data_IF_380011938129
#
_entry.id   IF_380011938129
#
_cell.length_a   1.000
_cell.length_b   1.000
_cell.length_c   1.000
_cell.angle_alpha   90.00
_cell.angle_beta   90.00
_cell.angle_gamma   90.00
#
_symmetry.space_group_name_H-M   'P 1'
#
loop_
_entity.id
_entity.type
_entity.pdbx_description
1 polymer ?
2 polymer ?
3 non-polymer ?
4 water ?
#
# COMPACT_ATOMS: atom_id res chain seq x y z
N UNK A 22 6.02 5.73 15.10
CA UNK A 22 5.36 5.00 14.02
C UNK A 22 6.26 3.88 13.54
N UNK A 23 5.68 2.95 12.78
CA UNK A 23 6.46 1.84 12.24
C UNK A 23 6.83 0.77 13.23
N UNK A 24 6.54 0.98 14.50
CA UNK A 24 6.84 -0.01 15.52
C UNK A 24 5.54 -0.72 15.86
N UNK A 25 5.35 -1.89 15.25
CA UNK A 25 4.15 -2.68 15.46
C UNK A 25 4.03 -3.21 16.88
N UNK A 26 2.91 -2.88 17.55
CA UNK A 26 2.61 -3.29 18.92
C UNK A 26 2.82 -4.78 19.20
N UNK A 27 2.32 -5.63 18.30
CA UNK A 27 2.44 -7.07 18.47
C UNK A 27 3.74 -7.70 17.94
N UNK A 28 4.64 -6.87 17.43
CA UNK A 28 5.90 -7.36 16.88
C UNK A 28 7.12 -6.61 17.38
N UNK A 29 7.38 -5.43 16.84
CA UNK A 29 8.54 -4.65 17.26
C UNK A 29 8.54 -4.39 18.78
N UNK A 30 7.38 -3.98 19.31
CA UNK A 30 7.25 -3.69 20.73
C UNK A 30 7.33 -4.94 21.62
N UNK A 31 6.96 -6.09 21.07
CA UNK A 31 7.03 -7.35 21.79
C UNK A 31 8.40 -7.98 21.56
N UNK A 32 9.18 -7.37 20.68
CA UNK A 32 10.51 -7.87 20.32
C UNK A 32 10.38 -9.22 19.63
N UNK A 33 9.39 -9.32 18.75
CA UNK A 33 9.12 -10.53 17.99
C UNK A 33 9.20 -10.25 16.48
N UNK A 34 10.00 -11.04 15.78
CA UNK A 34 10.17 -10.89 14.34
C UNK A 34 9.05 -11.65 13.65
N UNK A 35 8.44 -11.05 12.63
CA UNK A 35 7.38 -11.75 11.91
C UNK A 35 8.00 -12.80 10.98
N UNK A 36 7.21 -13.80 10.60
CA UNK A 36 7.66 -14.89 9.76
C UNK A 36 8.50 -14.57 8.53
N UNK A 37 8.10 -13.56 7.77
CA UNK A 37 8.82 -13.20 6.56
C UNK A 37 9.86 -12.09 6.68
N UNK A 38 9.88 -11.42 7.83
CA UNK A 38 10.80 -10.32 8.09
C UNK A 38 12.25 -10.63 7.72
N UNK A 39 12.61 -11.92 7.80
CA UNK A 39 13.95 -12.41 7.48
C UNK A 39 14.34 -12.13 6.02
N UNK A 40 13.40 -12.31 5.10
CA UNK A 40 13.64 -12.09 3.67
C UNK A 40 14.16 -10.69 3.40
N UNK A 41 13.51 -9.71 4.02
CA UNK A 41 13.85 -8.32 3.83
C UNK A 41 15.29 -8.01 4.21
N UNK A 42 15.70 -8.44 5.40
CA UNK A 42 17.07 -8.20 5.86
C UNK A 42 18.07 -8.92 4.98
N UNK A 43 17.74 -10.14 4.58
CA UNK A 43 18.62 -10.93 3.75
C UNK A 43 18.88 -10.21 2.42
N UNK A 44 17.83 -9.60 1.86
CA UNK A 44 17.96 -8.88 0.60
C UNK A 44 18.87 -7.66 0.71
N UNK A 45 19.03 -7.14 1.92
CA UNK A 45 19.90 -5.98 2.12
C UNK A 45 21.37 -6.41 2.03
N UNK A 46 21.64 -7.67 2.32
CA UNK A 46 23.01 -8.18 2.28
C UNK A 46 23.36 -8.74 0.88
N UNK B 1 -3.49 -10.13 -3.79
CA UNK B 1 -2.03 -10.42 -3.78
C UNK B 1 -1.85 -11.76 -4.47
N UNK B 2 -0.91 -11.83 -5.41
CA UNK B 2 -0.64 -13.04 -6.16
C UNK B 2 0.63 -13.63 -5.56
N UNK B 3 0.58 -14.92 -5.24
CA UNK B 3 1.69 -15.65 -4.62
C UNK B 3 1.99 -15.12 -3.23
N UNK B 4 0.93 -14.84 -2.47
CA UNK B 4 1.11 -14.34 -1.12
C UNK B 4 0.79 -15.36 -0.05
N UNK B 5 0.86 -14.94 1.20
CA UNK B 5 0.55 -15.80 2.34
C UNK B 5 -0.41 -15.03 3.20
N UNK B 6 -1.14 -15.74 4.07
CA UNK B 6 -2.05 -15.08 5.00
C UNK B 6 -1.09 -14.40 5.96
N UNK B 7 -1.37 -13.16 6.30
CA UNK B 7 -0.52 -12.42 7.22
C UNK B 7 -0.87 -12.82 8.65
N UNK B 8 0.10 -12.68 9.55
CA UNK B 8 -0.12 -12.98 10.95
C UNK B 8 -0.90 -11.80 11.50
N UNK B 9 -1.75 -12.08 12.48
CA UNK B 9 -2.56 -11.04 13.10
C UNK B 9 -1.68 -9.89 13.58
N UNK B 10 -2.03 -8.69 13.15
CA UNK B 10 -1.28 -7.51 13.56
C UNK B 10 -0.04 -7.23 12.74
N UNK B 11 0.13 -7.94 11.63
CA UNK B 11 1.29 -7.75 10.76
C UNK B 11 1.35 -6.32 10.21
N UNK B 12 0.23 -5.83 9.70
CA UNK B 12 0.15 -4.49 9.14
C UNK B 12 -0.91 -3.66 9.86
N UNK B 13 -0.57 -3.12 11.04
CA UNK B 13 -1.47 -2.30 11.86
C UNK B 13 -2.03 -1.09 11.12
N UNK B 14 -1.25 -0.58 10.16
CA UNK B 14 -1.62 0.59 9.36
C UNK B 14 -2.54 0.25 8.19
N UNK B 15 -2.77 -1.03 7.94
CA UNK B 15 -3.63 -1.42 6.84
C UNK B 15 -5.03 -0.87 7.03
N UNK B 16 -5.58 -0.31 5.96
CA UNK B 16 -6.91 0.27 5.97
C UNK B 16 -7.61 -0.18 4.70
N UNK B 17 -8.91 -0.49 4.79
CA UNK B 17 -9.64 -0.88 3.60
C UNK B 17 -10.72 0.13 3.29
N UNK B 18 -10.68 0.65 2.07
CA UNK B 18 -11.63 1.64 1.59
C UNK B 18 -12.87 0.87 1.15
N UNK B 19 -14.03 1.28 1.63
CA UNK B 19 -15.28 0.60 1.33
C UNK B 19 -16.35 1.49 0.73
N UNK B 20 -17.28 0.85 0.03
CA UNK B 20 -18.42 1.52 -0.58
C UNK B 20 -19.49 1.33 0.50
N UNK B 21 -20.13 2.41 0.94
CA UNK B 21 -21.13 2.28 2.00
C UNK B 21 -22.37 1.46 1.68
N UNK B 22 -22.89 1.62 0.46
CA UNK B 22 -24.08 0.87 0.07
C UNK B 22 -24.16 0.79 -1.45
N UNK B 23 -24.10 -0.43 -2.01
CA UNK B 23 -23.98 -1.72 -1.33
C UNK B 23 -22.55 -1.92 -0.83
N UNK B 24 -22.39 -2.56 0.33
CA UNK B 24 -21.06 -2.79 0.89
C UNK B 24 -20.24 -3.50 -0.18
N UNK B 25 -19.05 -2.94 -0.44
CA UNK B 25 -18.17 -3.46 -1.46
C UNK B 25 -16.76 -2.94 -1.20
N UNK B 26 -15.79 -3.85 -1.17
CA UNK B 26 -14.40 -3.46 -0.97
C UNK B 26 -13.92 -2.77 -2.24
N UNK B 27 -13.36 -1.58 -2.10
CA UNK B 27 -12.88 -0.82 -3.25
C UNK B 27 -11.36 -0.75 -3.35
N UNK B 28 -10.69 -0.53 -2.22
CA UNK B 28 -9.25 -0.40 -2.23
C UNK B 28 -8.56 -0.56 -0.90
N UNK B 29 -7.24 -0.53 -0.96
CA UNK B 29 -6.42 -0.59 0.23
C UNK B 29 -6.08 0.85 0.53
N UNK B 30 -5.45 1.07 1.68
CA UNK B 30 -5.03 2.40 2.09
C UNK B 30 -4.19 2.20 3.33
N UNK B 31 -3.55 3.25 3.82
CA UNK B 31 -2.73 3.12 5.01
C UNK B 31 -3.00 4.23 6.01
N UNK B 32 -2.90 3.89 7.28
CA UNK B 32 -3.11 4.81 8.36
C UNK B 32 -1.75 5.47 8.66
N UNK B 33 -1.60 6.73 8.28
CA UNK B 33 -0.34 7.44 8.53
C UNK B 33 -0.42 8.37 9.74
N UNK B 34 -1.58 8.41 10.37
CA UNK B 34 -1.83 9.26 11.53
C UNK B 34 -3.19 8.84 12.07
N UNK B 35 -3.56 9.33 13.25
CA UNK B 35 -4.85 8.95 13.83
C UNK B 35 -6.03 9.62 13.13
N UNK B 36 -5.76 10.45 12.12
CA UNK B 36 -6.84 11.13 11.39
C UNK B 36 -6.56 11.28 9.90
N UNK B 37 -5.50 10.66 9.41
CA UNK B 37 -5.15 10.74 7.99
C UNK B 37 -4.83 9.38 7.39
N UNK B 38 -5.52 9.06 6.31
CA UNK B 38 -5.34 7.81 5.59
C UNK B 38 -4.79 8.14 4.20
N UNK B 39 -3.75 7.41 3.81
CA UNK B 39 -3.08 7.60 2.52
C UNK B 39 -3.54 6.51 1.57
N UNK B 40 -3.88 6.89 0.34
CA UNK B 40 -4.34 5.92 -0.66
C UNK B 40 -3.97 6.41 -2.05
N UNK B 41 -4.28 5.61 -3.07
CA UNK B 41 -3.99 5.97 -4.45
C UNK B 41 -5.18 6.75 -5.01
N UNK B 42 -4.90 7.81 -5.76
CA UNK B 42 -5.96 8.61 -6.34
C UNK B 42 -6.90 7.84 -7.25
N UNK B 43 -6.40 6.82 -7.95
CA UNK B 43 -7.23 6.04 -8.87
C UNK B 43 -8.30 5.21 -8.18
N UNK B 44 -8.27 5.21 -6.85
CA UNK B 44 -9.24 4.49 -6.05
C UNK B 44 -10.49 5.36 -5.87
N UNK B 45 -10.33 6.65 -6.14
CA UNK B 45 -11.40 7.62 -6.00
C UNK B 45 -11.77 8.26 -7.32
N UNK B 46 -10.77 8.72 -8.07
CA UNK B 46 -11.04 9.36 -9.34
C UNK B 46 -10.31 8.77 -10.54
N UNK B 47 -11.10 8.24 -11.47
CA UNK B 47 -10.58 7.67 -12.69
C UNK B 47 -11.74 7.63 -13.66
N UNK B 48 -12.01 8.76 -14.34
CA UNK B 48 -13.09 8.91 -15.31
C UNK B 48 -13.27 7.81 -16.36
N UNK B 49 -12.18 7.30 -16.96
CA UNK B 49 -12.31 6.24 -17.96
C UNK B 49 -13.11 5.01 -17.50
N UNK B 50 -13.22 4.81 -16.20
CA UNK B 50 -13.97 3.68 -15.65
C UNK B 50 -15.21 4.16 -14.92
N UNK B 51 -15.44 5.47 -14.97
CA UNK B 51 -16.58 6.12 -14.32
C UNK B 51 -16.45 6.19 -12.80
N UNK B 52 -15.22 6.38 -12.31
CA UNK B 52 -14.97 6.50 -10.88
C UNK B 52 -14.79 7.96 -10.50
N UNK B 53 -15.53 8.38 -9.49
CA UNK B 53 -15.48 9.73 -8.94
C UNK B 53 -16.21 9.64 -7.62
N UNK B 54 -15.57 9.03 -6.64
CA UNK B 54 -16.15 8.83 -5.32
C UNK B 54 -16.11 10.07 -4.45
N UNK B 55 -17.23 10.33 -3.76
CA UNK B 55 -17.35 11.48 -2.89
C UNK B 55 -17.30 10.97 -1.45
N UNK B 56 -17.14 11.89 -0.51
CA UNK B 56 -17.11 11.54 0.91
C UNK B 56 -18.37 10.78 1.30
N UNK B 57 -19.49 11.13 0.69
CA UNK B 57 -20.76 10.48 0.98
C UNK B 57 -20.91 9.06 0.42
N UNK B 58 -19.95 8.65 -0.41
CA UNK B 58 -20.00 7.32 -1.02
C UNK B 58 -19.04 6.34 -0.35
N UNK B 59 -17.98 6.89 0.21
CA UNK B 59 -16.93 6.10 0.84
C UNK B 59 -17.10 5.84 2.32
N UNK B 60 -16.29 4.90 2.82
CA UNK B 60 -16.28 4.52 4.22
C UNK B 60 -14.95 3.82 4.45
N UNK B 61 -14.44 3.88 5.67
CA UNK B 61 -13.16 3.27 6.00
C UNK B 61 -13.27 2.24 7.13
N UNK B 62 -12.53 1.14 7.01
CA UNK B 62 -12.51 0.09 8.03
C UNK B 62 -11.05 -0.24 8.38
N UNK B 63 -10.65 0.12 9.59
CA UNK B 63 -9.29 -0.09 10.07
C UNK B 63 -9.17 -1.19 11.13
N UNK B 64 -7.98 -1.77 11.23
CA UNK B 64 -7.74 -2.83 12.21
C UNK B 64 -8.25 -4.23 11.86
N UNK B 65 -8.61 -4.45 10.60
CA UNK B 65 -9.14 -5.75 10.19
C UNK B 65 -8.11 -6.84 9.86
N UNK B 66 -8.61 -8.05 9.65
CA UNK B 66 -7.78 -9.21 9.31
C UNK B 66 -8.56 -10.07 8.30
N UNK B 67 -9.83 -10.29 8.59
CA UNK B 67 -10.70 -11.06 7.71
C UNK B 67 -11.35 -10.09 6.73
N UNK B 68 -11.47 -10.49 5.48
CA UNK B 68 -12.05 -9.65 4.44
C UNK B 68 -13.55 -9.50 4.63
N UNK B 69 -14.20 -10.58 5.08
CA UNK B 69 -15.63 -10.60 5.27
C UNK B 69 -16.14 -10.26 6.66
N UNK B 70 -15.79 -11.10 7.63
CA UNK B 70 -16.23 -10.93 9.01
C UNK B 70 -16.00 -9.56 9.65
N UNK B 71 -17.02 -9.06 10.33
CA UNK B 71 -16.94 -7.79 11.03
C UNK B 71 -16.33 -8.12 12.38
N UNK B 72 -15.02 -7.94 12.51
CA UNK B 72 -14.37 -8.23 13.79
C UNK B 72 -14.76 -7.22 14.85
N UNK B 73 -15.71 -7.59 15.70
CA UNK B 73 -16.17 -6.71 16.76
C UNK B 73 -15.02 -6.42 17.73
N UNK B 74 -14.85 -5.13 18.03
CA UNK B 74 -13.80 -4.63 18.91
C UNK B 74 -12.39 -5.17 18.62
N UNK B 75 -11.83 -4.60 17.56
CA UNK B 75 -10.50 -4.85 17.00
C UNK B 75 -10.61 -3.92 15.81
N UNK B 76 -11.70 -4.12 15.06
CA UNK B 76 -12.03 -3.33 13.88
C UNK B 76 -12.59 -1.99 14.27
N UNK B 77 -12.35 -0.99 13.44
CA UNK B 77 -12.85 0.36 13.68
C UNK B 77 -13.29 0.96 12.36
N UNK B 78 -14.58 1.23 12.23
CA UNK B 78 -15.17 1.80 11.03
C UNK B 78 -15.26 3.31 11.22
N UNK B 79 -14.96 4.06 10.17
CA UNK B 79 -15.00 5.52 10.23
C UNK B 79 -15.45 6.10 8.89
N UNK B 80 -15.90 7.36 8.93
CA UNK B 80 -16.34 8.05 7.73
C UNK B 80 -15.39 9.21 7.45
N UNK B 81 -15.22 9.52 6.19
CA UNK B 81 -14.32 10.59 5.79
C UNK B 81 -14.92 11.96 6.05
N UNK B 82 -14.03 12.94 6.16
CA UNK B 82 -14.39 14.32 6.41
C UNK B 82 -14.19 15.08 5.11
N UNK B 83 -13.03 14.85 4.49
CA UNK B 83 -12.69 15.48 3.23
C UNK B 83 -11.71 14.60 2.49
N UNK B 84 -11.76 14.64 1.16
CA UNK B 84 -10.88 13.86 0.31
C UNK B 84 -9.97 14.84 -0.41
N UNK B 85 -8.70 14.49 -0.54
CA UNK B 85 -7.73 15.34 -1.21
C UNK B 85 -7.03 14.54 -2.31
N UNK B 86 -7.17 14.97 -3.55
CA UNK B 86 -6.53 14.30 -4.67
C UNK B 86 -5.49 15.28 -5.21
N UNK B 87 -4.26 14.79 -5.44
CA UNK B 87 -3.20 15.66 -5.93
C UNK B 87 -3.65 16.42 -7.18
N UNK B 88 -3.42 17.74 -7.21
CA UNK B 88 -3.78 18.63 -8.31
C UNK B 88 -3.17 18.23 -9.65
N UNK B 89 -2.00 17.61 -9.62
CA UNK B 89 -1.33 17.20 -10.85
C UNK B 89 -1.43 15.71 -11.17
N UNK B 90 -2.38 15.03 -10.55
CA UNK B 90 -2.61 13.60 -10.78
C UNK B 90 -3.06 13.41 -12.23
N UNK B 91 -2.18 12.87 -13.06
CA UNK B 91 -2.50 12.66 -14.48
C UNK B 91 -3.19 11.33 -14.75
N UNK B 92 -4.52 11.33 -14.75
CA UNK B 92 -5.27 10.10 -14.99
C UNK B 92 -5.44 9.77 -16.46
N UNK B 93 -5.34 10.78 -17.31
CA UNK B 93 -5.51 10.56 -18.74
C UNK B 93 -4.20 10.37 -19.48
N UNK B 94 -3.27 9.65 -18.88
CA UNK B 94 -1.99 9.39 -19.52
C UNK B 94 -1.20 8.25 -18.89
N UNK B 95 -0.60 8.50 -17.73
CA UNK B 95 0.21 7.47 -17.08
C UNK B 95 -0.01 7.31 -15.57
N UNK B 96 -1.05 7.94 -15.05
CA UNK B 96 -1.38 7.91 -13.62
C UNK B 96 -0.28 8.52 -12.76
N UNK B 97 0.34 9.59 -13.28
CA UNK B 97 1.39 10.27 -12.55
C UNK B 97 0.76 10.92 -11.32
N UNK B 98 1.49 10.91 -10.21
CA UNK B 98 1.02 11.48 -8.95
C UNK B 98 -0.28 10.83 -8.50
N UNK B 99 -0.27 9.50 -8.53
CA UNK B 99 -1.41 8.70 -8.12
C UNK B 99 -1.41 8.64 -6.60
N UNK B 100 -1.87 9.72 -5.98
CA UNK B 100 -1.88 9.81 -4.52
C UNK B 100 -3.07 10.65 -4.05
N UNK B 101 -3.65 10.26 -2.93
CA UNK B 101 -4.78 10.95 -2.37
C UNK B 101 -4.78 10.81 -0.85
N UNK B 102 -5.19 11.87 -0.17
CA UNK B 102 -5.26 11.89 1.27
C UNK B 102 -6.72 11.90 1.70
N UNK B 103 -7.03 11.06 2.69
CA UNK B 103 -8.38 10.96 3.21
C UNK B 103 -8.34 11.39 4.67
N UNK B 104 -9.10 12.43 5.00
CA UNK B 104 -9.16 12.93 6.37
C UNK B 104 -10.35 12.33 7.07
N UNK B 105 -10.11 11.61 8.16
CA UNK B 105 -11.20 10.97 8.91
C UNK B 105 -12.00 12.05 9.62
N UNK B 106 -13.31 11.83 9.74
CA UNK B 106 -14.20 12.78 10.40
C UNK B 106 -13.82 12.96 11.86
N UNK B 107 -13.56 11.83 12.52
CA UNK B 107 -13.21 11.81 13.92
C UNK B 107 -11.95 10.95 14.11
N UNK B 108 -10.97 11.45 14.86
CA UNK B 108 -9.70 10.79 15.15
C UNK B 108 -9.89 9.37 15.68
N UNK B 109 -9.20 8.42 15.07
CA UNK B 109 -9.30 7.02 15.45
C UNK B 109 -8.46 6.70 16.70
N UNK B 110 -8.92 5.71 17.47
CA UNK B 110 -8.23 5.30 18.67
C UNK B 110 -7.29 4.14 18.34
N UNK B 111 -6.00 4.38 18.47
CA UNK B 111 -4.97 3.37 18.19
C UNK B 111 -5.07 2.20 19.16
N UNK B 112 -4.55 1.04 18.75
CA UNK B 112 -4.57 -0.16 19.57
C UNK B 112 -3.44 -1.08 19.12
N UNK B 113 -3.53 -2.37 19.45
CA UNK B 113 -2.52 -3.33 19.05
C UNK B 113 -2.68 -3.68 17.58
N UNK B 114 -3.85 -3.38 17.04
CA UNK B 114 -4.17 -3.69 15.65
C UNK B 114 -4.25 -2.44 14.78
N UNK B 115 -4.14 -1.27 15.40
CA UNK B 115 -4.20 -0.01 14.66
C UNK B 115 -3.03 0.84 15.12
N UNK B 116 -2.12 1.12 14.20
CA UNK B 116 -0.94 1.91 14.51
C UNK B 116 -0.42 2.50 13.22
N UNK B 117 0.01 3.78 13.24
CA UNK B 117 0.52 4.48 12.05
C UNK B 117 1.86 3.94 11.55
N UNK B 118 2.13 4.19 10.26
CA UNK B 118 3.37 3.78 9.64
C UNK B 118 4.17 5.05 9.45
N UNK B 119 5.49 4.94 9.37
CA UNK B 119 6.30 6.14 9.20
C UNK B 119 6.44 6.52 7.75
N UNK B 120 6.56 7.81 7.50
CA UNK B 120 6.77 8.32 6.16
C UNK B 120 8.29 8.45 6.06
N UNK B 121 8.87 8.22 4.87
CA UNK B 121 10.31 8.31 4.69
C UNK B 121 10.92 9.71 4.73
N UNK B 122 12.18 9.76 5.15
CA UNK B 122 12.93 11.01 5.19
C UNK B 122 14.11 10.78 4.26
N UNK B 123 14.78 11.88 3.86
CA UNK B 123 15.92 11.80 2.94
C UNK B 123 16.88 10.66 3.22
N UNK B 124 17.39 10.59 4.45
CA UNK B 124 18.32 9.54 4.82
C UNK B 124 17.73 8.16 4.51
N UNK B 125 16.59 7.85 5.11
CA UNK B 125 15.92 6.57 4.92
C UNK B 125 15.69 6.23 3.45
N UNK B 126 15.15 7.19 2.70
CA UNK B 126 14.90 6.99 1.29
C UNK B 126 16.20 6.70 0.54
N UNK B 127 17.27 7.35 0.96
CA UNK B 127 18.58 7.19 0.34
C UNK B 127 19.23 5.84 0.63
N UNK B 128 19.03 5.35 1.85
CA UNK B 128 19.61 4.07 2.26
C UNK B 128 18.84 2.83 1.85
N UNK B 129 17.51 2.93 1.78
CA UNK B 129 16.70 1.78 1.45
C UNK B 129 16.27 1.60 -0.01
N UNK B 130 16.10 2.69 -0.74
CA UNK B 130 15.69 2.60 -2.14
C UNK B 130 16.81 2.16 -3.07
N UNK B 131 17.04 0.86 -3.15
CA UNK B 131 18.08 0.28 -3.99
C UNK B 131 17.54 -1.01 -4.59
N UNK B 132 17.81 -1.21 -5.87
CA UNK B 132 17.35 -2.41 -6.57
C UNK B 132 17.88 -3.63 -5.83
N UNK B 133 17.07 -4.66 -5.74
CA UNK B 133 17.47 -5.87 -5.04
C UNK B 133 16.84 -5.93 -3.66
N UNK B 134 16.74 -4.78 -3.00
CA UNK B 134 16.13 -4.69 -1.68
C UNK B 134 14.66 -5.03 -1.79
N UNK B 135 14.19 -5.93 -0.92
CA UNK B 135 12.79 -6.34 -0.93
C UNK B 135 11.90 -5.47 -0.04
N UNK B 136 10.67 -5.28 -0.49
CA UNK B 136 9.70 -4.48 0.23
C UNK B 136 8.50 -5.36 0.46
N UNK B 137 7.50 -4.85 1.18
CA UNK B 137 6.31 -5.64 1.49
C UNK B 137 5.01 -5.00 1.02
N UNK B 138 4.17 -5.82 0.39
CA UNK B 138 2.87 -5.35 -0.09
C UNK B 138 1.81 -6.20 0.61
N UNK B 139 0.71 -5.56 0.98
CA UNK B 139 -0.36 -6.26 1.67
C UNK B 139 -1.72 -5.85 1.14
N UNK B 140 -2.67 -6.78 1.15
CA UNK B 140 -4.01 -6.48 0.68
C UNK B 140 -4.97 -7.65 0.67
N UNK B 141 -6.25 -7.36 0.49
CA UNK B 141 -7.29 -8.38 0.43
C UNK B 141 -7.77 -8.56 -1.02
N UNK B 142 -6.98 -8.04 -1.96
CA UNK B 142 -7.34 -8.12 -3.38
C UNK B 142 -7.24 -9.51 -3.99
N UNK B 143 -7.72 -9.64 -5.22
CA UNK B 143 -7.73 -10.91 -5.95
C UNK B 143 -6.42 -11.66 -5.85
N UNK B 144 -6.53 -12.98 -5.80
CA UNK B 144 -5.36 -13.86 -5.72
C UNK B 144 -4.77 -14.08 -7.11
N UNK B 145 -5.55 -13.72 -8.13
CA UNK B 145 -5.12 -13.86 -9.51
C UNK B 145 -6.03 -13.01 -10.36
N UNK B 146 -5.71 -12.89 -11.64
CA UNK B 146 -6.52 -12.08 -12.55
C UNK B 146 -7.93 -12.62 -12.61
N UNK B 147 -8.89 -11.78 -12.21
CA UNK B 147 -10.28 -12.17 -12.22
C UNK B 147 -11.00 -11.41 -13.31
N UNK B 155 -11.72 -15.69 -5.94
CA UNK B 155 -10.30 -15.55 -5.62
C UNK B 155 -9.99 -14.53 -4.54
N UNK B 156 -11.02 -13.96 -3.93
CA UNK B 156 -10.84 -12.99 -2.88
C UNK B 156 -10.36 -13.73 -1.64
N UNK B 157 -9.23 -13.30 -1.07
CA UNK B 157 -8.67 -13.94 0.12
C UNK B 157 -9.57 -13.70 1.34
N UNK B 158 -9.69 -14.70 2.19
CA UNK B 158 -10.52 -14.58 3.38
C UNK B 158 -9.74 -13.79 4.43
N UNK B 159 -8.41 -13.94 4.40
CA UNK B 159 -7.53 -13.26 5.33
C UNK B 159 -6.48 -12.41 4.60
N UNK B 160 -6.07 -11.31 5.22
CA UNK B 160 -5.07 -10.40 4.68
C UNK B 160 -3.88 -11.15 4.12
N UNK B 161 -3.52 -10.85 2.87
CA UNK B 161 -2.40 -11.50 2.21
C UNK B 161 -1.17 -10.62 2.35
N UNK B 162 0.01 -11.23 2.18
CA UNK B 162 1.27 -10.52 2.26
C UNK B 162 2.26 -11.13 1.28
N UNK B 163 3.15 -10.30 0.73
CA UNK B 163 4.17 -10.76 -0.21
C UNK B 163 5.33 -9.76 -0.21
N UNK B 164 6.56 -10.29 -0.22
CA UNK B 164 7.75 -9.47 -0.23
C UNK B 164 8.28 -9.45 -1.66
N UNK B 165 8.43 -8.25 -2.23
CA UNK B 165 8.89 -8.08 -3.60
C UNK B 165 10.11 -7.18 -3.66
N UNK B 166 11.08 -7.51 -4.53
CA UNK B 166 12.30 -6.73 -4.69
C UNK B 166 12.14 -5.51 -5.60
N UNK B 167 12.84 -4.43 -5.25
CA UNK B 167 12.83 -3.21 -6.05
C UNK B 167 13.58 -3.52 -7.34
N UNK B 168 13.03 -3.09 -8.47
CA UNK B 168 13.66 -3.32 -9.76
C UNK B 168 14.29 -2.01 -10.22
N UNK B 169 15.40 -2.10 -10.94
CA UNK B 169 16.07 -0.90 -11.43
C UNK B 169 15.25 -0.24 -12.53
N UNK B 170 15.23 1.09 -12.49
CA UNK B 170 14.48 1.92 -13.43
C UNK B 170 14.56 1.51 -14.91
N UNK B 171 15.78 1.29 -15.46
CA UNK B 171 15.89 0.90 -16.87
C UNK B 171 14.99 -0.30 -17.17
N UNK B 172 14.97 -1.25 -16.23
CA UNK B 172 14.16 -2.45 -16.38
C UNK B 172 12.69 -2.11 -16.27
N UNK B 173 12.34 -1.17 -15.38
CA UNK B 173 10.95 -0.79 -15.23
C UNK B 173 10.46 -0.15 -16.52
N UNK B 174 11.22 0.81 -17.03
CA UNK B 174 10.86 1.51 -18.26
C UNK B 174 10.72 0.54 -19.43
N UNK B 175 11.74 -0.29 -19.62
CA UNK B 175 11.76 -1.27 -20.72
C UNK B 175 10.59 -2.23 -20.73
N UNK B 176 10.08 -2.59 -19.55
CA UNK B 176 8.98 -3.52 -19.44
C UNK B 176 7.61 -3.02 -19.87
N UNK B 177 7.50 -1.72 -20.12
CA UNK B 177 6.21 -1.16 -20.50
C UNK B 177 6.29 -0.07 -21.55
N UNK B 178 5.13 0.30 -22.06
CA UNK B 178 5.00 1.34 -23.06
C UNK B 178 4.59 2.64 -22.37
N UNK B 179 3.97 2.50 -21.20
CA UNK B 179 3.52 3.64 -20.41
C UNK B 179 4.73 4.49 -20.04
N UNK B 180 4.55 5.81 -20.00
CA UNK B 180 5.62 6.75 -19.68
C UNK B 180 5.87 6.77 -18.17
N UNK B 181 6.95 6.13 -17.72
CA UNK B 181 7.30 6.08 -16.32
C UNK B 181 7.90 7.43 -15.92
N UNK B 182 7.50 7.94 -14.77
CA UNK B 182 8.01 9.21 -14.30
C UNK B 182 8.81 8.92 -13.05
N UNK B 183 9.47 9.91 -12.49
CA UNK B 183 10.24 9.69 -11.29
C UNK B 183 9.37 9.63 -10.03
N UNK B 184 8.07 9.86 -10.20
CA UNK B 184 7.13 9.80 -9.08
C UNK B 184 6.55 8.39 -8.99
N UNK B 185 7.28 7.42 -9.50
CA UNK B 185 6.83 6.04 -9.45
C UNK B 185 8.00 5.10 -9.66
N UNK B 186 7.90 3.90 -9.08
CA UNK B 186 8.94 2.90 -9.22
C UNK B 186 8.25 1.56 -9.36
N UNK B 187 8.98 0.51 -9.74
CA UNK B 187 8.35 -0.79 -9.91
C UNK B 187 9.06 -1.85 -9.07
N UNK B 188 8.38 -2.96 -8.82
CA UNK B 188 8.96 -4.03 -8.03
C UNK B 188 8.38 -5.36 -8.46
N UNK B 189 9.20 -6.40 -8.33
CA UNK B 189 8.77 -7.73 -8.72
C UNK B 189 9.94 -8.58 -9.17
N UNK B 190 9.74 -9.88 -9.25
CA UNK B 190 10.81 -10.76 -9.68
C UNK B 190 10.92 -10.79 -11.19
N UNK B 191 12.14 -10.91 -11.67
CA UNK B 191 12.40 -10.96 -13.11
C UNK B 191 12.22 -12.40 -13.58
N UNK B 192 12.02 -12.61 -14.89
CA UNK B 192 11.83 -13.95 -15.48
C UNK B 192 12.77 -15.02 -14.98
N UNK B 193 14.05 -14.68 -14.80
CA UNK B 193 14.99 -15.68 -14.32
C UNK B 193 15.13 -15.78 -12.80
N UNK B 194 14.50 -14.88 -12.06
CA UNK B 194 14.60 -14.88 -10.59
C UNK B 194 13.97 -16.05 -9.86
N UNK B 195 13.21 -16.86 -10.58
CA UNK B 195 12.62 -18.05 -9.98
C UNK B 195 11.58 -17.93 -8.87
N UNK B 196 10.94 -16.77 -8.77
CA UNK B 196 9.90 -16.56 -7.76
C UNK B 196 8.83 -15.71 -8.41
N UNK B 197 7.65 -15.70 -7.81
CA UNK B 197 6.56 -14.91 -8.37
C UNK B 197 5.87 -14.15 -7.26
N UNK B 198 4.97 -13.23 -7.64
CA UNK B 198 4.24 -12.44 -6.67
C UNK B 198 3.97 -11.06 -7.23
N UNK B 199 2.85 -10.46 -6.85
CA UNK B 199 2.47 -9.14 -7.31
C UNK B 199 1.15 -8.73 -6.67
N UNK B 200 0.89 -7.42 -6.62
CA UNK B 200 -0.36 -6.92 -6.09
C UNK B 200 -1.37 -7.25 -7.20
N UNK B 201 -2.65 -6.98 -6.97
CA UNK B 201 -3.67 -7.26 -7.98
C UNK B 201 -4.91 -6.44 -7.69
N UNK B 202 -5.99 -6.73 -8.40
CA UNK B 202 -7.24 -5.98 -8.24
C UNK B 202 -7.69 -5.98 -6.79
N UNK B 203 -7.91 -4.78 -6.25
CA UNK B 203 -8.35 -4.64 -4.88
C UNK B 203 -7.19 -4.28 -3.96
N UNK B 204 -5.98 -4.38 -4.48
CA UNK B 204 -4.79 -4.03 -3.71
C UNK B 204 -4.39 -2.57 -3.90
N UNK B 205 -4.93 -1.92 -4.93
CA UNK B 205 -4.64 -0.51 -5.21
C UNK B 205 -4.83 0.36 -3.98
N UNK B 206 -3.87 1.25 -3.71
CA UNK B 206 -3.97 2.11 -2.55
C UNK B 206 -3.20 1.56 -1.35
N UNK B 207 -3.05 0.24 -1.30
CA UNK B 207 -2.33 -0.40 -0.22
C UNK B 207 -0.89 0.10 -0.13
N UNK B 208 -0.24 -0.07 1.02
CA UNK B 208 1.15 0.38 1.21
C UNK B 208 2.22 -0.62 0.75
N UNK B 209 3.41 -0.08 0.46
CA UNK B 209 4.58 -0.88 0.09
C UNK B 209 5.52 -0.35 1.18
N UNK B 210 5.88 -1.20 2.12
CA UNK B 210 6.74 -0.77 3.21
C UNK B 210 8.08 -1.50 3.25
N UNK B 211 9.06 -0.83 3.87
CA UNK B 211 10.39 -1.39 4.03
C UNK B 211 10.80 -1.15 5.47
N UNK B 212 11.47 -2.12 6.08
CA UNK B 212 11.91 -2.00 7.47
C UNK B 212 13.34 -1.47 7.57
N UNK B 213 13.52 -0.42 8.35
CA UNK B 213 14.83 0.20 8.52
C UNK B 213 15.61 -0.44 9.66
N UNK B 214 16.73 -1.10 9.35
CA UNK B 214 17.55 -1.75 10.37
C UNK B 214 18.23 -0.74 11.30
N UNK B 215 18.19 0.53 10.92
CA UNK B 215 18.81 1.59 11.71
C UNK B 215 18.03 1.87 12.98
N UNK B 216 16.71 1.89 12.87
CA UNK B 216 15.85 2.17 14.03
C UNK B 216 14.73 1.18 14.27
N UNK B 217 14.73 0.08 13.51
CA UNK B 217 13.72 -0.96 13.67
C UNK B 217 12.29 -0.47 13.38
N UNK B 218 12.17 0.52 12.49
CA UNK B 218 10.86 1.06 12.14
C UNK B 218 10.45 0.81 10.70
N UNK B 219 9.16 0.60 10.48
CA UNK B 219 8.62 0.38 9.15
C UNK B 219 8.28 1.70 8.49
N UNK B 220 8.72 1.85 7.25
CA UNK B 220 8.47 3.07 6.49
C UNK B 220 7.71 2.71 5.22
N UNK B 221 6.73 3.54 4.85
CA UNK B 221 5.98 3.31 3.63
C UNK B 221 6.75 3.98 2.51
N UNK B 222 7.30 3.20 1.60
CA UNK B 222 8.07 3.75 0.49
C UNK B 222 7.24 3.98 -0.76
N UNK B 223 6.10 3.32 -0.85
CA UNK B 223 5.24 3.49 -2.00
C UNK B 223 3.79 3.11 -1.79
N UNK B 224 2.93 3.50 -2.72
CA UNK B 224 1.51 3.19 -2.67
C UNK B 224 1.23 2.30 -3.89
N UNK B 225 0.51 1.20 -3.69
CA UNK B 225 0.19 0.31 -4.79
C UNK B 225 -0.57 1.12 -5.85
N UNK B 226 0.05 1.26 -7.02
CA UNK B 226 -0.54 2.02 -8.11
C UNK B 226 -1.05 1.09 -9.21
N UNK B 227 -0.68 1.37 -10.45
CA UNK B 227 -1.13 0.58 -11.59
C UNK B 227 -0.23 -0.60 -11.96
N UNK B 228 -0.78 -1.49 -12.77
CA UNK B 228 -0.06 -2.68 -13.22
C UNK B 228 -0.84 -3.26 -14.38
N UNK B 229 -0.12 -3.69 -15.41
CA UNK B 229 -0.75 -4.27 -16.59
C UNK B 229 -0.89 -5.78 -16.40
N UNK B 230 -1.91 -6.18 -15.65
CA UNK B 230 -2.14 -7.58 -15.38
C UNK B 230 -1.61 -7.91 -13.99
N UNK B 231 -1.84 -9.12 -13.52
CA UNK B 231 -1.37 -9.50 -12.20
C UNK B 231 -0.35 -10.62 -12.30
N UNK B 232 0.87 -10.33 -11.86
CA UNK B 232 1.96 -11.31 -11.86
C UNK B 232 2.30 -11.88 -13.24
N UNK B 233 2.39 -11.01 -14.24
CA UNK B 233 2.73 -11.44 -15.59
C UNK B 233 4.24 -11.43 -15.81
N UNK B 234 4.75 -12.43 -16.51
CA UNK B 234 6.18 -12.52 -16.80
C UNK B 234 6.61 -11.30 -17.59
N UNK B 235 7.74 -10.71 -17.20
CA UNK B 235 8.22 -9.53 -17.91
C UNK B 235 7.49 -8.26 -17.56
N UNK B 236 6.43 -8.38 -16.76
CA UNK B 236 5.63 -7.24 -16.34
C UNK B 236 5.86 -6.98 -14.85
N UNK B 237 5.98 -5.71 -14.48
CA UNK B 237 6.19 -5.35 -13.09
C UNK B 237 5.04 -4.48 -12.56
N UNK B 238 4.89 -4.45 -11.24
CA UNK B 238 3.83 -3.65 -10.64
C UNK B 238 4.39 -2.29 -10.30
N UNK B 239 3.59 -1.25 -10.50
CA UNK B 239 4.06 0.10 -10.21
C UNK B 239 3.54 0.68 -8.91
N UNK B 240 4.38 1.49 -8.27
CA UNK B 240 4.06 2.10 -6.99
C UNK B 240 4.34 3.60 -6.99
N UNK B 241 3.44 4.36 -6.37
CA UNK B 241 3.59 5.79 -6.27
C UNK B 241 4.77 6.02 -5.32
N UNK B 242 5.71 6.87 -5.73
CA UNK B 242 6.90 7.16 -4.93
C UNK B 242 6.54 8.13 -3.80
N UNK B 243 6.29 7.60 -2.61
CA UNK B 243 5.89 8.42 -1.47
C UNK B 243 6.84 9.55 -1.09
N UNK B 244 8.13 9.25 -1.00
CA UNK B 244 9.09 10.27 -0.62
C UNK B 244 9.14 11.49 -1.54
N UNK B 245 8.99 11.26 -2.83
CA UNK B 245 9.01 12.35 -3.80
C UNK B 245 7.73 13.19 -3.75
N UNK B 246 6.69 12.65 -3.12
CA UNK B 246 5.42 13.37 -3.01
C UNK B 246 5.13 13.75 -1.56
N UNK B 247 6.12 13.53 -0.68
CA UNK B 247 5.98 13.85 0.72
C UNK B 247 5.75 15.35 0.93
N UNK B 248 6.40 16.17 0.10
CA UNK B 248 6.24 17.62 0.19
C UNK B 248 4.80 18.08 -0.03
N UNK B 249 4.02 17.28 -0.75
CA UNK B 249 2.61 17.59 -0.99
C UNK B 249 1.83 17.11 0.23
N UNK B 250 2.16 15.91 0.72
CA UNK B 250 1.50 15.32 1.88
C UNK B 250 1.50 16.26 3.08
N UNK B 252 2.06 19.34 3.24
CA UNK B 252 1.39 20.57 2.85
C UNK B 252 -0.13 20.52 3.09
N UNK B 253 -0.76 19.42 2.67
CA UNK B 253 -2.19 19.25 2.84
C UNK B 253 -2.54 19.08 4.31
N UNK B 254 -1.75 18.27 4.99
CA UNK B 254 -1.96 18.00 6.41
C UNK B 254 -1.74 19.22 7.30
N UNK B 255 -0.96 20.18 6.83
CA UNK B 255 -0.70 21.38 7.62
C UNK B 255 -1.60 22.56 7.29
X LIG C 1 0.07 -5.28 -10.14
X LIG C 1 -1.24 -5.53 -10.60
X LIG C 1 -2.23 -4.54 -10.39
X LIG C 1 -1.91 -3.30 -9.81
X LIG C 1 -0.61 -3.08 -9.34
X LIG C 1 0.39 -4.01 -9.57
X LIG C 1 -2.92 -2.30 -9.61
X LIG C 1 -4.30 -2.61 -9.97
X LIG C 1 -4.97 -1.43 -10.70
X LIG C 1 -4.18 -1.01 -11.82
X LIG C 1 -4.85 -0.25 -12.81
X LIG C 1 -4.64 -0.50 -14.18
X LIG C 1 -4.92 0.50 -15.14
X LIG C 1 -5.62 1.67 -14.73
X LIG C 1 -5.90 1.87 -13.38
X LIG C 1 -5.61 0.88 -12.44
X LIG C 1 -6.85 2.98 -12.96
X LIG C 1 -4.82 0.22 -16.52
X LIG C 1 -3.32 0.46 -17.13
X LIG C 1 -3.40 0.06 -18.52
X LIG C 1 -2.28 -0.29 -16.48
X LIG C 1 -2.85 2.13 -17.07
X LIG C 1 -1.53 2.44 -16.71
X LIG C 1 -1.25 3.77 -16.35
X LIG C 1 -2.10 4.81 -16.78
X LIG C 1 -3.35 4.48 -17.35
X LIG C 1 -3.71 3.13 -17.55
X LIG C 1 0.79 -5.72 -10.67
X LIG C 1 -2.75 -1.48 -9.05
X LIG C 1 -5.42 -0.47 -16.92
#
# INVERSE_FOLDING_TARGET
>A
TSEDHFQPFFNEKTFGAGEADCGLRPLFEKKQVQDQTEKELFESYIEGR
>B
IVEGQDAEVGLSPWQVMLFRKSPQELLCGASLISDRWVLTAAHCLLYPPWDKNFTVDDLLVRIGKHSRTRYERKVEKISMLDKIYIHPRYNWKENLDRDIALLKLKRPIELSDYIHPVCLPDKQTAAKLLHAGFKGRVTGWGNRRETWTTSVAEVQPSVLQVVNLPLVERPVCKASTRIRITDNMFCAGYKPGEGKRGDACEGDSGGPFVMKSPYNNRWYQMGIVSWGEGCDRDGKYGFYTHVFRLKKWIQKVIDRLGS
>C hetero
1 I48 N1 C2 C3 C4 C5 C6 NA1 CA2 CA3 OA4 C21 C22 C23 C24 C25 C26 C27 NB1 SB2 OBA OBB C31 C32 C33 C34 C35 C36 H1 HA1 HB1
#
